data_IF_937175031707
#
_entry.id   IF_937175031707
#
_cell.length_a   1.000
_cell.length_b   1.000
_cell.length_c   1.000
_cell.angle_alpha   90.00
_cell.angle_beta   90.00
_cell.angle_gamma   90.00
#
_symmetry.space_group_name_H-M   'P 1'
#
loop_
_entity.id
_entity.type
_entity.pdbx_description
1 polymer ?
#
# COMPACT_ATOMS: atom_id res chain seq x y z
N UNK A 1 25.59 -19.59 12.25
CA UNK A 1 24.34 -18.95 12.38
C UNK A 1 24.07 -18.38 13.82
N UNK A 2 25.33 -18.62 14.44
CA UNK A 2 25.19 -18.54 16.27
C UNK A 2 24.45 -17.26 16.44
N UNK A 3 24.91 -15.47 15.50
CA UNK A 3 24.52 -14.47 16.13
C UNK A 3 23.06 -14.07 15.79
N UNK A 4 22.05 -15.08 15.29
CA UNK A 4 21.24 -14.84 14.37
C UNK A 4 20.11 -15.26 15.77
N UNK A 5 19.25 -14.00 16.29
CA UNK A 5 18.41 -14.30 17.67
C UNK A 5 16.33 -14.78 16.59
N UNK A 6 16.24 -15.72 17.55
CA UNK A 6 15.13 -15.74 17.05
C UNK A 6 14.01 -14.92 17.11
N UNK A 7 13.39 -14.55 15.94
CA UNK A 7 12.20 -13.15 15.55
C UNK A 7 11.03 -13.41 16.38
N UNK A 8 10.45 -12.54 17.27
CA UNK A 8 9.47 -12.71 17.86
C UNK A 8 8.24 -13.01 17.16
N UNK A 9 7.14 -13.59 17.76
CA UNK A 9 5.95 -14.45 17.00
C UNK A 9 5.35 -13.43 16.30
N UNK A 10 4.99 -13.85 15.32
CA UNK A 10 4.44 -12.45 14.05
C UNK A 10 3.01 -11.99 14.98
N UNK A 11 2.48 -10.68 14.93
CA UNK A 11 1.68 -10.76 16.13
C UNK A 11 0.04 -10.43 15.39
N UNK A 12 0.45 -10.70 13.54
CA UNK A 12 -1.03 -11.19 13.17
C UNK A 12 -1.12 -12.39 12.90
N UNK A 13 -0.31 -13.31 12.73
CA UNK A 13 -0.71 -14.81 12.25
C UNK A 13 -1.27 -15.28 13.90
N UNK A 14 -0.43 -14.72 14.70
CA UNK A 14 -0.03 -15.04 16.36
C UNK A 14 -1.33 -15.01 16.68
N UNK A 15 -2.38 -14.14 16.79
CA UNK A 15 -3.68 -13.06 17.06
C UNK A 15 -4.77 -14.02 15.80
N UNK A 16 -4.48 -14.82 14.78
CA UNK A 16 -5.58 -15.85 14.40
C UNK A 16 -5.34 -16.94 14.77
N UNK A 17 -4.49 -17.46 15.15
CA UNK A 17 -4.36 -18.87 16.30
C UNK A 17 -5.04 -19.04 17.38
N UNK A 18 -4.64 -17.30 18.63
CA UNK A 18 -5.67 -16.99 19.03
C UNK A 18 -7.34 -17.29 19.18
N UNK A 19 -7.46 -16.58 18.10
CA UNK A 19 -9.12 -16.64 17.91
C UNK A 19 -9.13 -17.75 17.34
N UNK A 20 -9.04 -18.82 16.47
CA UNK A 20 -9.38 -20.10 16.56
C UNK A 20 -9.37 -21.10 17.77
N UNK A 21 -8.58 -20.32 18.63
CA UNK A 21 -8.31 -21.46 19.85
C UNK A 21 -10.00 -21.00 21.00
N UNK A 22 -9.82 -19.68 20.83
CA UNK A 22 -10.70 -19.02 21.71
C UNK A 22 -12.71 -19.96 21.03
N UNK A 23 -13.23 -20.28 22.45
CA UNK A 23 -14.39 -20.98 21.87
C UNK A 23 -15.57 -20.15 22.39
N UNK A 24 -15.69 -18.90 22.42
CA UNK A 24 -16.62 -18.48 22.71
C UNK A 24 -17.25 -17.93 20.93
N UNK A 25 -18.37 -18.01 21.27
CA UNK A 25 -19.73 -17.54 19.96
C UNK A 25 -19.35 -16.56 19.76
N UNK A 26 -19.48 -15.74 20.48
CA UNK A 26 -19.50 -13.93 20.09
C UNK A 26 -18.52 -13.32 19.83
N UNK A 27 -17.18 -14.05 18.57
CA UNK A 27 -16.20 -13.34 18.43
C UNK A 27 -15.94 -12.72 17.07
N UNK A 28 -15.22 -12.31 17.06
CA UNK A 28 -14.93 -11.49 15.27
C UNK A 28 -13.48 -10.99 15.27
N UNK A 29 -13.12 -12.20 14.12
CA UNK A 29 -11.35 -11.52 13.49
C UNK A 29 -11.53 -10.76 13.08
N UNK A 30 -10.65 -10.00 13.73
CA UNK A 30 -10.57 -8.36 13.28
C UNK A 30 -8.68 -8.25 12.52
N UNK A 31 -7.79 -9.73 12.72
CA UNK A 31 -6.26 -9.73 12.68
C UNK A 31 -6.33 -9.55 11.01
N UNK A 32 -6.90 -9.72 9.95
CA UNK A 32 -6.30 -9.96 8.64
C UNK A 32 -7.64 -8.91 7.76
N UNK A 33 -7.29 -7.77 7.31
CA UNK A 33 -7.90 -7.20 6.45
C UNK A 33 -8.16 -7.96 4.85
N UNK A 34 -9.57 -8.54 4.96
CA UNK A 34 -9.05 -9.59 3.28
C UNK A 34 -11.00 -9.07 3.40
N UNK A 35 -11.53 -9.02 2.10
CA UNK A 35 -13.21 -8.60 1.71
C UNK A 35 -13.53 -9.99 2.13
N UNK A 36 -14.93 -9.56 2.58
CA UNK A 36 -15.92 -11.04 2.93
C UNK A 36 -17.41 -10.56 2.82
N UNK A 37 -17.37 -11.38 2.47
CA UNK A 37 -19.50 -11.20 2.60
C UNK A 37 -20.04 -11.09 3.41
N UNK A 38 -21.13 -11.11 3.03
CA UNK A 38 -22.13 -10.60 4.26
C UNK A 38 -22.27 -12.02 5.76
N UNK A 39 -21.63 -13.23 5.18
CA UNK A 39 -21.54 -14.44 5.68
C UNK A 39 -20.28 -14.53 6.47
N UNK A 40 -19.47 -13.51 6.51
CA UNK A 40 -18.16 -13.57 6.90
C UNK A 40 -16.76 -14.35 6.26
N UNK A 41 -17.69 -15.15 4.59
CA UNK A 41 -16.12 -15.76 4.24
C UNK A 41 -16.13 -14.84 2.83
N UNK A 42 -14.43 -15.09 2.28
CA UNK A 42 -13.84 -14.76 1.16
C UNK A 42 -14.95 -15.28 0.60
N UNK A 43 -15.35 -14.64 -0.57
CA UNK A 43 -16.11 -15.25 -2.12
C UNK A 43 -15.51 -15.08 -2.87
N UNK A 44 -15.39 -16.21 -3.65
CA UNK A 44 -14.95 -16.47 -5.11
C UNK A 44 -15.25 -15.48 -6.30
N UNK A 45 -14.12 -14.49 -6.44
CA UNK A 45 -14.80 -13.85 -7.59
C UNK A 45 -14.76 -14.95 -9.20
N UNK A 46 -16.28 -14.09 -9.90
CA UNK A 46 -16.55 -14.76 -10.85
C UNK A 46 -15.48 -14.52 -11.78
N UNK A 47 -14.90 -13.38 -11.87
CA UNK A 47 -14.06 -12.97 -13.03
C UNK A 47 -12.73 -13.83 -12.51
N UNK A 48 -12.12 -14.30 -11.65
CA UNK A 48 -11.00 -14.13 -11.11
C UNK A 48 -10.96 -15.97 -11.57
N UNK A 49 -11.78 -16.10 -11.29
CA UNK A 49 -12.34 -17.94 -11.30
C UNK A 49 -12.55 -18.12 -13.33
N UNK A 50 -13.20 -17.54 -14.09
CA UNK A 50 -13.40 -17.34 -15.44
C UNK A 50 -11.94 -17.03 -15.74
N UNK A 51 -10.43 -16.22 -15.35
CA UNK A 51 -9.37 -15.89 -15.92
C UNK A 51 -8.45 -17.17 -15.22
N UNK A 52 -8.36 -17.92 -14.22
CA UNK A 52 -7.97 -18.70 -14.23
C UNK A 52 -8.36 -20.37 -14.80
N UNK A 53 -9.39 -20.50 -15.12
CA UNK A 53 -10.39 -21.68 -16.31
C UNK A 53 -9.84 -21.15 -17.22
N UNK A 54 -9.63 -20.00 -17.82
CA UNK A 54 -9.17 -19.61 -19.25
C UNK A 54 -7.54 -20.22 -19.18
N UNK A 55 -7.22 -19.74 -18.47
CA UNK A 55 -5.49 -20.01 -18.46
C UNK A 55 -4.68 -21.28 -18.55
N UNK A 56 -5.73 -22.29 -17.62
CA UNK A 56 -5.69 -23.29 -17.84
C UNK A 56 -5.99 -24.17 -19.50
N UNK A 57 -6.88 -23.40 -19.81
CA UNK A 57 -7.61 -23.89 -20.85
C UNK A 57 -6.55 -23.99 -22.11
N UNK A 58 -5.75 -22.73 -22.15
CA UNK A 58 -4.58 -21.98 -22.95
C UNK A 58 -3.58 -23.65 -23.25
N UNK A 59 -3.16 -23.90 -22.26
CA UNK A 59 -2.12 -24.49 -21.92
C UNK A 59 -0.66 -24.30 -22.55
N UNK A 60 -0.89 -23.00 -22.06
CA UNK A 60 0.49 -22.16 -22.43
C UNK A 60 1.68 -22.82 -21.18
N UNK A 61 3.14 -22.25 -21.99
CA UNK A 61 4.13 -22.75 -21.10
C UNK A 61 4.14 -21.17 -20.40
N UNK A 62 4.92 -21.89 -19.50
CA UNK A 62 5.21 -20.73 -18.30
C UNK A 62 6.89 -20.48 -18.40
N UNK A 63 7.03 -19.60 -18.80
CA UNK A 63 8.34 -18.91 -19.63
C UNK A 63 8.70 -17.48 -18.55
N UNK A 64 10.18 -17.11 -18.47
CA UNK A 64 9.93 -15.99 -17.72
C UNK A 64 9.11 -14.81 -18.17
N UNK A 65 9.14 -14.10 -17.62
CA UNK A 65 8.40 -12.59 -18.34
C UNK A 65 9.57 -11.83 -18.55
N UNK A 66 8.71 -10.56 -19.12
CA UNK A 66 10.17 -9.71 -19.59
C UNK A 66 10.04 -9.05 -18.11
N UNK A 67 10.87 -8.07 -18.22
CA UNK A 67 11.72 -7.36 -16.85
C UNK A 67 10.50 -6.10 -16.07
N UNK A 68 9.32 -5.65 -17.20
CA UNK A 68 8.89 -4.85 -16.37
C UNK A 68 7.33 -6.06 -16.29
N UNK A 69 7.10 -7.12 -17.00
CA UNK A 69 6.06 -7.52 -16.68
C UNK A 69 5.18 -8.22 -18.35
N UNK A 70 3.88 -8.43 -17.72
CA UNK A 70 3.16 -8.44 -19.44
C UNK A 70 2.66 -7.50 -19.10
N UNK A 71 3.07 -6.42 -20.69
CA UNK A 71 2.41 -5.41 -21.01
C UNK A 71 0.74 -5.38 -21.41
N UNK A 72 0.08 -6.25 -21.87
CA UNK A 72 -1.45 -6.50 -21.40
C UNK A 72 -1.69 -5.98 -19.91
N UNK A 73 -1.17 -6.95 -18.89
CA UNK A 73 -1.47 -6.39 -17.34
C UNK A 73 -0.99 -4.69 -17.27
N UNK A 74 -0.22 -4.56 -17.27
CA UNK A 74 0.54 -3.24 -16.85
C UNK A 74 -0.73 -1.90 -18.18
N UNK A 75 -1.14 -2.23 -19.02
CA UNK A 75 -2.24 -1.07 -19.77
C UNK A 75 -3.60 -1.54 -19.18
N UNK A 76 -4.07 -3.01 -18.76
CA UNK A 76 -5.58 -3.07 -18.03
C UNK A 76 -5.22 -2.31 -16.83
N UNK A 77 -3.88 -2.48 -16.18
CA UNK A 77 -4.11 -1.51 -14.75
C UNK A 77 -4.05 0.14 -15.11
N UNK A 78 -3.32 0.23 -15.88
CA UNK A 78 -3.21 2.02 -16.26
C UNK A 78 -4.52 2.37 -16.34
N UNK A 79 -5.47 1.50 -17.29
CA UNK A 79 -6.71 1.97 -17.81
C UNK A 79 -8.03 1.95 -16.62
N UNK A 80 -7.68 0.96 -15.20
CA UNK A 80 -8.38 0.58 -14.22
C UNK A 80 -7.96 2.04 -13.21
N UNK A 81 -6.98 2.43 -13.43
CA UNK A 81 -6.53 3.32 -12.49
C UNK A 81 -7.03 5.18 -13.15
N UNK A 82 -6.57 5.25 -13.95
CA UNK A 82 -6.93 6.50 -14.76
C UNK A 82 -8.41 6.52 -15.47
N UNK A 83 -8.77 5.92 -16.09
CA UNK A 83 -9.78 5.59 -16.98
C UNK A 83 -9.50 5.44 -18.34
N UNK A 84 -9.72 4.25 -19.21
CA UNK A 84 -10.07 4.06 -20.47
C UNK A 84 -9.30 5.17 -21.34
N UNK A 85 -10.45 6.14 -21.36
CA UNK A 85 -10.09 7.54 -22.14
C UNK A 85 -9.17 8.93 -21.49
N UNK A 86 -8.26 8.82 -20.34
CA UNK A 86 -7.55 9.72 -19.95
C UNK A 86 -6.45 9.72 -20.66
N UNK A 87 -6.33 11.02 -20.87
CA UNK A 87 -5.32 11.56 -21.57
C UNK A 87 -3.55 11.23 -21.23
N UNK A 88 -3.81 10.67 -19.94
CA UNK A 88 -2.73 10.08 -19.19
C UNK A 88 -1.96 9.23 -20.04
N UNK A 89 -2.73 8.34 -20.41
CA UNK A 89 -2.47 7.20 -21.01
C UNK A 89 -1.54 7.25 -21.95
N UNK A 90 -2.44 8.24 -23.36
CA UNK A 90 -1.34 8.88 -24.29
C UNK A 90 -0.78 9.67 -24.77
N UNK A 91 -0.10 9.71 -23.08
CA UNK A 91 1.05 11.34 -23.35
C UNK A 91 2.02 10.67 -22.94
N UNK A 92 2.40 9.37 -22.72
CA UNK A 92 3.60 8.28 -21.98
C UNK A 92 4.12 9.21 -20.95
N UNK A 93 3.41 9.55 -20.09
CA UNK A 93 3.49 10.16 -18.76
C UNK A 93 3.28 9.20 -17.49
N UNK A 94 2.86 7.50 -17.72
CA UNK A 94 2.56 6.71 -17.54
C UNK A 94 3.60 5.45 -17.30
N UNK A 95 4.15 5.01 -16.60
CA UNK A 95 5.15 3.57 -17.02
C UNK A 95 4.81 2.46 -15.81
N UNK A 96 4.33 1.43 -16.36
CA UNK A 96 3.58 0.56 -15.25
C UNK A 96 4.82 -0.80 -14.65
N UNK A 97 5.37 -1.33 -13.93
CA UNK A 97 5.70 -2.40 -13.92
C UNK A 97 5.44 -3.58 -13.08
N UNK A 98 5.00 -4.56 -13.54
CA UNK A 98 4.88 -5.94 -12.59
C UNK A 98 5.63 -6.31 -11.40
N UNK A 99 5.08 -6.45 -9.96
CA UNK A 99 5.92 -7.08 -9.09
C UNK A 99 5.18 -7.49 -8.27
N UNK A 100 5.95 -8.69 -7.86
CA UNK A 100 5.61 -9.71 -6.30
C UNK A 100 4.38 -9.16 -5.72
N UNK A 101 3.22 -9.04 -5.76
CA UNK A 101 2.53 -8.08 -4.72
C UNK A 101 2.63 -6.78 -4.44
N UNK A 102 1.78 -6.31 -3.57
CA UNK A 102 2.08 -4.87 -2.93
C UNK A 102 3.49 -4.66 -2.48
N UNK A 103 3.80 -5.67 -1.35
CA UNK A 103 5.22 -5.63 -0.56
C UNK A 103 6.31 -5.58 -1.84
N UNK A 104 6.43 -6.16 -2.54
CA UNK A 104 7.46 -6.07 -3.99
C UNK A 104 7.75 -4.59 -4.76
N UNK A 105 6.16 -4.13 -4.74
CA UNK A 105 5.91 -3.25 -5.44
C UNK A 105 6.23 -1.74 -4.52
N UNK A 106 6.14 -1.95 -3.38
CA UNK A 106 6.79 -1.01 -2.39
C UNK A 106 7.94 -1.08 -2.47
N UNK A 107 8.84 -2.33 -2.04
CA UNK A 107 10.39 -2.53 -2.09
C UNK A 107 11.06 -2.18 -3.56
N UNK A 108 10.76 -1.93 -4.45
CA UNK A 108 11.58 -1.83 -6.18
C UNK A 108 10.73 -0.30 -6.21
N UNK A 109 9.82 0.28 -5.21
CA UNK A 109 9.80 1.88 -5.69
C UNK A 109 10.49 2.71 -4.26
N UNK A 110 10.47 1.94 -3.21
CA UNK A 110 11.71 2.68 -1.90
C UNK A 110 13.17 2.60 -2.48
N UNK A 111 13.73 1.17 -3.09
CA UNK A 111 14.74 1.19 -3.83
C UNK A 111 15.15 2.27 -4.65
N UNK A 112 13.70 2.27 -5.74
CA UNK A 112 14.29 3.28 -7.12
C UNK A 112 14.55 4.71 -6.98
N UNK A 113 13.06 5.26 -5.76
CA UNK A 113 13.34 6.49 -5.29
C UNK A 113 15.03 6.75 -4.62
N UNK A 114 15.14 5.98 -3.63
CA UNK A 114 16.42 6.11 -2.96
C UNK A 114 18.10 6.32 -3.62
N UNK A 115 17.74 5.50 -5.22
CA UNK A 115 18.94 5.77 -5.70
C UNK A 115 18.35 7.20 -6.73
N UNK A 116 17.25 7.78 -7.40
CA UNK A 116 17.05 8.23 -8.02
C UNK A 116 17.47 9.91 -7.34
N UNK A 117 16.64 10.46 -6.17
CA UNK A 117 16.16 11.29 -5.41
C UNK A 117 18.16 11.43 -4.69
N UNK A 118 18.42 10.60 -4.37
CA UNK A 118 19.41 10.84 -3.29
C UNK A 118 18.92 11.24 -1.83
N UNK A 119 17.94 11.37 -2.01
CA UNK A 119 17.08 11.39 -0.24
C UNK A 119 16.51 10.64 0.47
N UNK A 120 17.39 10.82 1.55
CA UNK A 120 16.86 9.46 2.50
C UNK A 120 15.56 10.21 3.67
N UNK A 121 15.21 10.45 3.55
CA UNK A 121 13.53 10.68 4.77
C UNK A 121 12.47 10.35 4.05
N UNK A 122 11.77 9.29 4.62
CA UNK A 122 10.49 9.03 4.10
C UNK A 122 9.36 9.25 5.25
N UNK A 123 8.10 10.06 5.31
CA UNK A 123 7.58 9.98 6.08
C UNK A 123 6.35 9.13 6.02
N UNK A 124 5.64 8.30 6.93
CA UNK A 124 4.76 7.69 6.89
C UNK A 124 3.62 7.78 8.26
N UNK A 125 2.39 7.80 7.67
CA UNK A 125 0.99 8.00 8.68
C UNK A 125 1.23 7.38 10.53
N UNK A 126 0.98 8.06 11.12
CA UNK A 126 1.16 7.28 12.56
C UNK A 126 -0.35 7.39 12.68
N UNK A 127 -1.32 6.06 12.78
CA UNK A 127 -0.29 4.66 12.67
C UNK A 127 -0.14 4.37 11.34
N UNK A 128 0.39 3.39 11.04
CA UNK A 128 0.56 2.87 8.89
C UNK A 128 0.89 1.49 9.64
N UNK A 129 0.81 0.71 8.45
CA UNK A 129 0.75 -0.43 8.45
C UNK A 129 2.44 -0.75 8.51
N UNK A 130 2.58 -1.84 9.45
CA UNK A 130 3.99 -2.15 10.14
C UNK A 130 5.54 -2.20 8.95
N UNK A 131 4.93 -2.53 7.53
CA UNK A 131 5.71 -2.86 6.36
C UNK A 131 6.18 -1.56 6.09
N UNK A 132 5.58 -0.85 5.83
CA UNK A 132 5.53 0.85 5.26
C UNK A 132 7.17 0.83 5.67
N UNK A 133 7.49 1.12 7.40
CA UNK A 133 8.73 1.12 8.20
C UNK A 133 9.66 0.51 7.82
N UNK A 134 9.50 -1.59 8.11
CA UNK A 134 9.93 -1.78 7.78
C UNK A 134 10.82 -2.16 6.24
N UNK A 135 9.85 -1.85 5.46
CA UNK A 135 10.12 -1.72 3.73
C UNK A 135 11.15 -0.75 3.38
N UNK A 136 11.37 1.13 4.25
CA UNK A 136 11.70 1.77 3.30
C UNK A 136 12.69 1.80 4.27
N UNK A 137 13.17 1.38 5.59
CA UNK A 137 14.67 1.42 6.36
C UNK A 137 15.31 0.46 5.91
N UNK A 138 14.82 -0.93 5.36
CA UNK A 138 15.54 -2.05 4.47
C UNK A 138 16.18 -1.36 3.24
N UNK A 139 15.31 -0.34 2.71
CA UNK A 139 16.21 0.33 1.60
C UNK A 139 17.19 1.98 1.73
N UNK A 140 16.99 1.93 2.90
CA UNK A 140 18.19 3.08 4.11
C UNK A 140 17.65 4.07 3.98
N UNK A 141 16.48 4.11 4.35
CA UNK A 141 15.66 5.62 4.64
C UNK A 141 15.57 5.67 5.88
N UNK A 142 15.49 6.92 6.77
CA UNK A 142 15.50 7.61 7.69
C UNK A 142 13.70 7.56 7.83
N UNK A 143 13.02 6.62 8.70
CA UNK A 143 11.44 6.72 8.70
C UNK A 143 10.97 7.72 9.26
N UNK A 144 10.22 8.32 9.51
CA UNK A 144 9.59 9.82 10.05
C UNK A 144 8.42 9.87 10.30
N UNK A 145 7.46 10.19 11.22
CA UNK A 145 6.09 9.65 11.09
C UNK A 145 4.89 10.90 11.30
N UNK A 146 4.44 11.23 10.56
CA UNK A 146 3.21 12.32 10.73
C UNK A 146 1.74 11.86 10.72
N UNK A 147 1.11 12.99 11.76
CA UNK A 147 0.31 12.62 12.29
C UNK A 147 -1.22 12.35 11.56
N UNK A 148 -1.93 11.20 11.90
CA UNK A 148 -2.77 10.97 11.11
C UNK A 148 -4.46 10.67 11.67
N UNK A 149 -4.44 9.83 12.71
CA UNK A 149 -5.22 9.45 13.30
C UNK A 149 -5.54 9.97 14.63
N UNK A 150 -6.70 10.39 15.24
CA UNK A 150 -7.10 11.25 16.59
C UNK A 150 -8.39 10.06 17.57
N UNK A 151 -7.36 9.50 18.38
CA UNK A 151 -8.22 8.46 19.20
C UNK A 151 -9.05 8.89 19.38
N UNK A 152 -9.44 10.39 20.02
CA UNK A 152 -10.21 11.02 20.43
C UNK A 152 -11.28 11.22 20.25
N UNK A 153 -11.55 11.07 18.90
CA UNK A 153 -12.87 11.50 17.77
C UNK A 153 -12.87 10.20 16.89
N UNK A 154 -11.72 8.83 16.82
CA UNK A 154 -11.77 7.84 16.01
C UNK A 154 -12.32 8.03 14.45
N UNK A 155 -10.94 9.01 14.18
CA UNK A 155 -11.33 10.20 12.91
C UNK A 155 -10.03 10.63 12.69
N UNK A 156 -9.93 11.38 11.40
CA UNK A 156 -8.53 11.75 11.08
C UNK A 156 -8.70 13.28 11.84
N UNK A 157 -6.93 13.54 12.31
CA UNK A 157 -6.50 15.14 12.55
C UNK A 157 -5.93 15.44 11.41
N UNK A 158 -6.86 15.81 10.31
CA UNK A 158 -6.24 16.71 9.21
C UNK A 158 -5.69 17.57 9.21
N UNK A 159 -6.00 18.46 10.67
CA UNK A 159 -4.89 19.47 10.70
C UNK A 159 -3.32 19.40 11.43
N UNK A 160 -3.22 18.09 11.90
CA UNK A 160 -2.15 18.04 12.66
C UNK A 160 -1.11 17.17 11.09
N UNK A 161 -1.82 16.45 10.40
CA UNK A 161 -1.27 16.16 9.40
C UNK A 161 -0.67 17.17 8.51
N UNK A 162 -1.36 18.44 8.05
CA UNK A 162 -1.23 19.44 7.16
C UNK A 162 0.59 19.98 7.98
N UNK A 163 -0.02 19.70 9.44
CA UNK A 163 1.03 20.86 9.95
C UNK A 163 2.28 20.09 9.34
N UNK A 164 2.54 19.21 10.25
CA UNK A 164 3.44 17.79 9.74
C UNK A 164 3.70 17.81 8.61
N UNK A 165 2.88 17.78 7.33
CA UNK A 165 3.61 17.72 6.02
C UNK A 165 4.09 19.04 5.68
N UNK A 166 3.85 19.89 5.79
CA UNK A 166 4.19 21.66 6.09
C UNK A 166 5.81 22.01 6.38
N UNK A 167 5.76 21.12 7.61
CA UNK A 167 7.24 20.94 8.58
C UNK A 167 8.06 19.85 7.51
N UNK A 168 7.98 19.17 6.63
CA UNK A 168 8.55 18.06 5.82
C UNK A 168 10.19 18.99 5.27
N UNK A 169 10.94 18.53 4.82
CA UNK A 169 11.82 19.03 3.88
C UNK A 169 11.46 18.52 2.48
N UNK A 170 11.95 19.45 1.73
CA UNK A 170 11.78 19.83 0.21
C UNK A 170 12.53 17.87 -0.14
N UNK A 171 11.90 17.54 -0.95
CA UNK A 171 12.21 16.11 -1.81
C UNK A 171 11.45 14.89 -0.68
N UNK A 172 11.59 15.27 0.62
CA UNK A 172 11.02 14.22 1.43
C UNK A 172 9.79 13.13 0.64
N UNK A 173 9.98 11.67 0.74
CA UNK A 173 9.25 11.18 0.39
C UNK A 173 8.02 10.67 1.47
N UNK A 174 6.65 10.47 0.80
CA UNK A 174 5.91 10.55 1.79
C UNK A 174 4.73 9.89 1.10
N UNK A 175 4.42 8.78 2.32
CA UNK A 175 3.46 7.58 2.00
C UNK A 175 2.20 8.05 2.30
N UNK A 176 1.53 7.61 1.19
CA UNK A 176 -0.03 8.03 1.68
C UNK A 176 -1.32 7.09 1.15
N UNK A 177 -2.03 6.23 1.84
CA UNK A 177 -2.93 5.56 1.78
C UNK A 177 -4.05 6.19 0.55
N UNK A 178 -3.67 5.66 -0.51
CA UNK A 178 -5.47 6.37 -1.01
C UNK A 178 -6.43 5.80 -0.58
N UNK A 179 -6.95 5.17 -0.46
CA UNK A 179 -7.96 4.44 -0.22
C UNK A 179 -8.05 3.52 1.37
N UNK A 180 -8.54 3.21 2.24
CA UNK A 180 -8.79 1.83 2.98
C UNK A 180 -7.36 1.84 3.92
N UNK A 181 -7.39 2.76 4.22
CA UNK A 181 -6.00 3.25 5.00
C UNK A 181 -6.11 2.25 6.52
N UNK A 182 -4.69 1.68 6.44
CA UNK A 182 -4.39 0.85 7.32
C UNK A 182 -3.58 0.94 8.39
N UNK A 183 -3.89 1.06 9.52
CA UNK A 183 -4.76 0.01 10.17
C UNK A 183 -6.47 0.80 10.25
N UNK A 184 -6.48 2.35 10.08
CA UNK A 184 -7.52 2.96 10.70
C UNK A 184 -8.63 2.84 10.40
N UNK A 185 -8.86 2.34 9.41
CA UNK A 185 -9.88 2.66 8.44
C UNK A 185 -10.55 3.96 8.09
N UNK A 186 -9.45 5.14 8.23
CA UNK A 186 -9.98 6.02 8.48
C UNK A 186 -9.59 6.64 6.99
N UNK A 187 -10.16 7.21 5.91
CA UNK A 187 -9.95 7.55 4.70
C UNK A 187 -9.79 9.37 4.77
N UNK A 188 -9.31 10.00 3.91
CA UNK A 188 -9.26 11.58 3.68
C UNK A 188 -10.80 11.58 2.60
N UNK A 189 -10.86 12.93 2.95
CA UNK A 189 -12.53 12.73 2.38
C UNK A 189 -11.73 14.17 0.67
N UNK A 190 -12.40 13.86 -0.32
CA UNK A 190 -11.87 14.45 -1.59
C UNK A 190 -11.91 16.29 -1.59
N UNK A 191 -12.07 16.67 -0.61
CA UNK A 191 -11.97 17.98 -0.21
C UNK A 191 -10.56 18.33 0.83
N UNK A 192 -10.24 16.78 1.53
CA UNK A 192 -9.17 16.80 2.36
C UNK A 192 -8.16 16.50 1.21
N UNK A 193 -8.21 15.52 0.62
CA UNK A 193 -7.49 15.15 -0.42
C UNK A 193 -6.72 16.48 -1.34
N UNK A 194 -7.36 17.71 -1.63
CA UNK A 194 -7.09 18.76 -2.37
C UNK A 194 -6.23 19.57 -1.51
N UNK A 195 -6.53 19.44 -0.29
CA UNK A 195 -5.38 19.97 0.83
C UNK A 195 -3.91 19.84 0.72
N UNK A 196 -4.23 17.95 1.23
CA UNK A 196 -3.07 17.44 0.95
C UNK A 196 -2.22 17.79 -0.34
N UNK A 197 -2.77 17.43 -1.54
CA UNK A 197 -1.77 17.89 -2.79
C UNK A 197 -1.50 19.49 -2.54
N UNK A 198 -2.28 20.37 -2.37
CA UNK A 198 -2.04 21.84 -1.81
C UNK A 198 -0.23 21.71 -1.48
N UNK A 199 -0.53 20.75 -0.37
CA UNK A 199 0.30 21.05 0.57
C UNK A 199 1.75 20.14 -0.01
N UNK A 200 2.00 19.04 -0.30
CA UNK A 200 2.33 17.95 -1.37
C UNK A 200 3.11 18.86 -2.54
N UNK A 201 2.35 19.70 -3.22
CA UNK A 201 3.00 20.44 -3.98
C UNK A 201 4.03 21.46 -4.02
N UNK A 202 2.99 22.34 -2.83
CA UNK A 202 4.02 23.63 -2.58
C UNK A 202 5.36 23.46 -1.59
N UNK A 203 5.49 22.22 -1.15
CA UNK A 203 6.53 21.90 -0.37
C UNK A 203 7.37 20.94 -0.99
N UNK A 204 6.97 20.77 -2.20
CA UNK A 204 8.22 19.61 -3.31
C UNK A 204 8.37 18.37 -2.90
N UNK A 205 7.35 17.97 -1.86
CA UNK A 205 7.41 16.38 -1.81
C UNK A 205 7.18 15.34 -2.84
N UNK A 206 7.59 14.12 -2.25
CA UNK A 206 7.45 13.11 -3.26
C UNK A 206 6.79 11.99 -2.86
N UNK A 207 4.85 12.50 -3.71
CA UNK A 207 3.71 11.77 -3.14
C UNK A 207 4.01 9.80 -3.57
N UNK A 208 4.25 9.12 -2.45
CA UNK A 208 4.17 7.60 -2.87
C UNK A 208 3.02 7.08 -2.64
N UNK A 209 1.43 6.53 -3.32
CA UNK A 209 0.51 6.34 -2.43
C UNK A 209 0.69 4.95 -2.99
N UNK A 210 -0.42 3.93 -1.54
CA UNK A 210 -0.22 2.49 -1.38
C UNK A 210 -1.73 2.33 -1.11
#
# INVERSE_FOLDING_TARGET
FSPVELAPRDPILGLNEAFNADTRANKVNLGVGVYSDESGKVPLLRAVQAAEEARVAEHAARAYLPIDGLAPYDQAVQKLLFGADSALLSSGRIITAQALGGTGALKLGADFLYRLTGKRTVAISNPSWENHRALFEAAGYDVVDYTYFDPATNGLNLSGMLADLEALAEGTVVILHACCHNPTGVDLSLADWAKVIDVVGRRQLVPFLD
#
